data_IF_282064422826
#
_entry.id   IF_282064422826
#
_cell.length_a   1.000
_cell.length_b   1.000
_cell.length_c   1.000
_cell.angle_alpha   90.00
_cell.angle_beta   90.00
_cell.angle_gamma   90.00
#
_symmetry.space_group_name_H-M   'P 1'
#
loop_
_entity.id
_entity.type
_entity.pdbx_description
1 polymer ?
#
# COMPACT_ATOMS: atom_id res chain seq x y z
N UNK A 1 -1.10 2.94 -35.61
CA UNK A 1 -1.40 2.86 -34.25
C UNK A 1 -0.09 4.05 -34.24
N UNK A 2 -0.27 4.42 -32.95
CA UNK A 2 0.45 6.21 -32.80
C UNK A 2 2.12 5.54 -32.48
N UNK A 3 2.77 6.24 -32.93
CA UNK A 3 4.08 5.68 -32.49
C UNK A 3 4.31 5.13 -30.87
N UNK A 4 5.24 4.60 -30.71
CA UNK A 4 5.38 4.46 -29.31
C UNK A 4 5.97 5.18 -28.11
N UNK A 5 6.96 6.71 -29.06
CA UNK A 5 7.07 7.81 -28.51
C UNK A 5 6.09 8.46 -28.40
N UNK A 6 5.10 8.94 -29.37
CA UNK A 6 3.99 9.61 -29.12
C UNK A 6 2.88 9.00 -28.11
N UNK A 7 3.15 7.91 -27.18
CA UNK A 7 2.30 7.65 -26.54
C UNK A 7 3.10 7.91 -25.30
N UNK A 8 4.41 7.95 -24.89
CA UNK A 8 4.94 8.28 -23.83
C UNK A 8 5.36 9.69 -23.38
N UNK A 9 5.30 10.95 -25.01
CA UNK A 9 4.26 12.16 -24.70
C UNK A 9 3.75 12.36 -24.57
N UNK A 10 2.48 11.95 -24.87
CA UNK A 10 1.19 11.92 -24.52
C UNK A 10 0.89 11.61 -23.14
N UNK A 11 1.52 10.11 -22.58
CA UNK A 11 1.63 10.17 -20.83
C UNK A 11 2.09 11.34 -20.24
N UNK A 12 2.76 11.79 -20.48
CA UNK A 12 3.72 12.98 -19.68
C UNK A 12 2.96 14.17 -20.34
N UNK A 13 2.15 15.00 -20.76
CA UNK A 13 1.26 15.61 -20.84
C UNK A 13 -0.19 15.36 -19.96
N UNK A 14 -0.33 14.13 -20.03
CA UNK A 14 -1.60 14.30 -19.08
C UNK A 14 -0.98 14.58 -17.62
N UNK A 15 0.37 14.31 -17.51
CA UNK A 15 0.27 13.99 -15.72
C UNK A 15 1.20 15.45 -15.66
N UNK A 16 1.42 16.59 -16.37
CA UNK A 16 1.99 17.72 -16.37
C UNK A 16 1.78 18.48 -14.83
N UNK A 17 0.64 18.80 -14.88
CA UNK A 17 -0.48 19.20 -13.86
C UNK A 17 -0.26 18.75 -12.41
N UNK A 18 -0.50 17.50 -12.76
CA UNK A 18 -0.16 16.67 -11.43
C UNK A 18 1.20 16.52 -10.80
N UNK A 19 2.40 16.33 -12.01
CA UNK A 19 3.90 16.12 -11.58
C UNK A 19 4.26 17.82 -11.04
N UNK A 20 3.71 19.03 -11.18
CA UNK A 20 4.14 20.18 -11.23
C UNK A 20 3.31 20.44 -9.18
N UNK A 21 2.31 20.30 -8.98
CA UNK A 21 1.95 19.75 -7.85
C UNK A 21 2.59 18.86 -6.86
N UNK A 22 3.02 17.62 -7.51
CA UNK A 22 3.73 16.84 -6.81
C UNK A 22 4.74 17.04 -6.31
N UNK A 23 5.77 17.59 -7.23
CA UNK A 23 6.81 18.21 -7.26
C UNK A 23 6.93 19.23 -5.69
N UNK A 24 5.87 20.56 -5.65
CA UNK A 24 5.70 21.29 -4.85
C UNK A 24 5.58 20.37 -3.39
N UNK A 25 4.81 19.75 -3.16
CA UNK A 25 4.65 18.54 -2.32
C UNK A 25 5.73 18.00 -2.17
N UNK A 26 6.72 18.30 -2.64
CA UNK A 26 8.27 17.23 -2.38
C UNK A 26 8.34 15.51 -2.59
N UNK A 27 7.32 15.73 -3.79
CA UNK A 27 7.08 14.12 -3.81
C UNK A 27 7.82 14.06 -5.55
N UNK A 28 8.90 12.81 -5.46
CA UNK A 28 9.27 12.38 -6.33
C UNK A 28 9.31 10.88 -6.09
N UNK A 29 8.23 10.05 -6.05
CA UNK A 29 7.76 8.81 -6.30
C UNK A 29 6.21 8.93 -7.11
N UNK A 30 6.24 8.71 -8.13
CA UNK A 30 5.20 8.68 -8.86
C UNK A 30 4.91 8.00 -10.40
N UNK A 31 3.50 7.88 -10.80
CA UNK A 31 3.52 6.38 -12.54
C UNK A 31 3.87 7.52 -12.73
N UNK A 32 4.51 7.33 -14.10
CA UNK A 32 5.33 7.96 -15.25
C UNK A 32 3.86 7.64 -16.67
N UNK A 33 3.63 6.43 -16.69
CA UNK A 33 3.17 5.33 -17.34
C UNK A 33 2.24 4.09 -17.23
N UNK A 34 0.93 4.28 -17.41
CA UNK A 34 0.24 3.15 -16.94
C UNK A 34 -0.14 2.22 -17.98
N UNK A 35 0.38 1.71 -18.51
CA UNK A 35 0.15 0.41 -19.44
C UNK A 35 -0.96 0.56 -20.47
N UNK A 36 -2.19 -0.48 -20.49
CA UNK A 36 -2.99 -0.39 -20.93
C UNK A 36 -4.26 0.85 -21.04
N UNK A 37 -4.39 1.94 -19.76
CA UNK A 37 -4.81 2.86 -20.03
C UNK A 37 -4.23 4.43 -20.84
N UNK A 38 -2.88 3.87 -21.55
CA UNK A 38 -2.36 4.79 -22.13
C UNK A 38 -1.53 3.70 -23.55
N UNK A 39 -2.38 2.74 -23.73
CA UNK A 39 -1.99 2.27 -25.55
C UNK A 39 -0.97 1.09 -25.41
N UNK A 40 -0.10 0.56 -24.37
CA UNK A 40 0.70 -0.47 -24.22
C UNK A 40 -0.09 -1.10 -22.79
N UNK A 41 -0.16 -2.19 -23.26
CA UNK A 41 -1.02 -3.20 -22.39
C UNK A 41 0.16 -4.12 -21.47
N UNK A 42 0.06 -3.82 -20.24
CA UNK A 42 1.28 -4.60 -19.48
C UNK A 42 2.50 -3.59 -18.79
N UNK A 43 2.32 -2.64 -19.85
CA UNK A 43 3.85 -1.64 -19.31
C UNK A 43 3.40 -0.94 -18.01
N UNK A 44 4.50 -1.08 -17.50
CA UNK A 44 4.62 0.32 -16.52
C UNK A 44 5.75 0.96 -16.35
N UNK A 45 5.56 2.38 -16.13
CA UNK A 45 7.30 3.27 -16.07
C UNK A 45 6.86 3.96 -14.49
N UNK A 46 7.36 3.67 -13.26
CA UNK A 46 7.71 4.57 -12.42
C UNK A 46 8.66 5.06 -11.91
N UNK A 47 8.65 6.21 -11.38
CA UNK A 47 9.86 6.90 -10.50
C UNK A 47 9.67 6.69 -9.04
N UNK A 48 10.91 6.29 -8.48
CA UNK A 48 11.19 6.55 -7.45
C UNK A 48 12.22 6.96 -6.77
N UNK A 49 12.40 8.24 -5.98
CA UNK A 49 13.57 8.74 -6.13
C UNK A 49 14.03 9.41 -7.32
N UNK A 50 15.33 8.83 -7.29
CA UNK A 50 16.22 8.38 -8.60
C UNK A 50 16.34 7.36 -9.23
N UNK A 51 15.75 6.85 -8.92
CA UNK A 51 15.51 5.42 -9.80
C UNK A 51 14.18 5.46 -10.58
N UNK A 52 14.15 4.99 -11.99
CA UNK A 52 13.60 4.81 -13.19
C UNK A 52 13.16 3.19 -12.98
N UNK A 53 11.87 3.04 -12.79
CA UNK A 53 11.50 0.96 -13.05
C UNK A 53 10.59 1.11 -13.73
N UNK A 54 11.00 0.09 -14.69
CA UNK A 54 10.46 -0.31 -15.81
C UNK A 54 9.97 -1.55 -15.81
N UNK A 55 8.53 -1.77 -15.82
CA UNK A 55 7.91 -3.17 -15.78
C UNK A 55 7.08 -3.76 -16.53
N UNK A 56 7.08 -4.86 -17.36
CA UNK A 56 6.68 -5.09 -18.31
C UNK A 56 5.92 -6.42 -17.63
N UNK A 57 4.71 -6.98 -18.01
CA UNK A 57 3.46 -8.13 -17.36
C UNK A 57 3.19 -9.32 -18.31
N UNK A 58 2.84 -8.73 -19.65
CA UNK A 58 2.69 -9.00 -20.69
C UNK A 58 3.75 -10.03 -21.80
N UNK A 59 4.34 -8.94 -22.08
CA UNK A 59 5.75 -9.41 -23.30
C UNK A 59 6.93 -8.68 -22.69
N UNK A 60 8.31 -9.34 -22.76
CA UNK A 60 8.97 -8.72 -23.02
C UNK A 60 9.33 -7.18 -23.48
N UNK A 61 9.67 -6.25 -23.38
CA UNK A 61 10.44 -4.87 -23.89
C UNK A 61 11.33 -5.05 -24.95
N UNK A 62 11.65 -4.60 -25.93
CA UNK A 62 12.90 -4.73 -27.01
C UNK A 62 13.84 -3.55 -26.20
N UNK A 63 15.23 -4.06 -26.79
CA UNK A 63 16.36 -3.09 -26.48
C UNK A 63 16.15 -1.37 -27.04
N UNK A 64 15.64 -1.60 -28.30
CA UNK A 64 15.12 -0.07 -28.09
C UNK A 64 14.24 0.41 -27.69
N UNK A 65 13.06 -0.42 -27.25
CA UNK A 65 11.69 0.76 -26.38
C UNK A 65 12.32 0.83 -24.94
N UNK A 66 13.52 0.02 -24.42
CA UNK A 66 13.64 0.20 -23.47
C UNK A 66 14.91 1.70 -23.45
N UNK A 67 15.52 1.94 -24.63
CA UNK A 67 16.59 3.19 -25.06
C UNK A 67 15.39 4.60 -24.88
N UNK A 68 14.01 4.38 -25.78
CA UNK A 68 12.80 5.04 -25.80
C UNK A 68 12.69 5.68 -25.06
N UNK A 69 12.13 4.97 -23.68
CA UNK A 69 11.36 5.23 -22.63
C UNK A 69 12.56 5.84 -21.61
N UNK A 70 13.93 5.16 -21.46
CA UNK A 70 15.08 5.91 -20.56
C UNK A 70 15.43 7.05 -21.48
N UNK A 71 15.42 7.53 -22.18
CA UNK A 71 15.89 8.59 -23.06
C UNK A 71 14.61 9.84 -22.80
N UNK A 72 13.45 9.40 -23.21
CA UNK A 72 12.39 9.97 -23.03
C UNK A 72 12.21 10.40 -21.28
N UNK A 73 12.04 9.93 -20.49
CA UNK A 73 12.02 10.37 -18.82
C UNK A 73 13.30 11.20 -18.47
N UNK A 74 14.68 10.82 -19.25
CA UNK A 74 16.17 11.66 -19.23
C UNK A 74 16.11 13.30 -19.12
N UNK A 75 14.43 13.62 -19.65
CA UNK A 75 14.36 14.99 -19.98
C UNK A 75 13.92 15.43 -18.72
N UNK A 76 13.29 14.53 -17.94
CA UNK A 76 12.13 14.77 -16.59
C UNK A 76 13.24 14.74 -15.19
N UNK A 77 13.87 14.25 -15.03
CA UNK A 77 15.20 13.65 -13.93
C UNK A 77 16.42 13.31 -14.28
N UNK A 78 17.11 13.16 -13.88
CA UNK A 78 18.17 12.45 -14.10
C UNK A 78 18.34 10.85 -13.33
N UNK A 79 18.23 9.85 -13.57
CA UNK A 79 17.90 8.54 -12.88
C UNK A 79 19.17 7.99 -12.79
N UNK A 80 19.50 7.84 -11.30
CA UNK A 80 21.22 7.00 -10.89
C UNK A 80 20.92 5.42 -11.14
N UNK A 81 19.73 5.00 -11.85
CA UNK A 81 19.69 3.90 -11.44
C UNK A 81 18.46 3.56 -12.35
N UNK A 82 18.02 2.58 -13.42
CA UNK A 82 17.50 2.24 -14.63
C UNK A 82 17.19 0.76 -14.47
N UNK A 83 16.03 0.73 -13.67
CA UNK A 83 15.78 -1.17 -13.46
C UNK A 83 14.64 -1.73 -14.29
N UNK A 84 14.97 -2.51 -15.30
CA UNK A 84 13.71 -3.46 -16.25
C UNK A 84 13.68 -4.65 -15.28
N UNK A 85 12.13 -4.90 -14.83
CA UNK A 85 11.53 -5.85 -14.64
C UNK A 85 10.63 -6.68 -15.91
N UNK A 86 11.41 -7.57 -16.07
CA UNK A 86 10.61 -8.66 -16.86
C UNK A 86 9.33 -9.27 -16.32
N UNK A 87 8.40 -9.18 -16.01
CA UNK A 87 7.27 -10.18 -15.54
C UNK A 87 6.58 -10.34 -16.34
N UNK A 88 6.99 -11.33 -17.56
CA UNK A 88 6.16 -11.97 -18.45
C UNK A 88 6.15 -12.87 -18.22
N UNK A 89 7.80 -13.92 -18.24
CA UNK A 89 7.79 -15.01 -17.76
C UNK A 89 6.75 -15.65 -16.66
N UNK A 90 6.54 -16.73 -17.03
CA UNK A 90 6.20 -17.42 -15.58
C UNK A 90 7.04 -17.95 -14.40
N UNK A 91 8.25 -17.36 -14.68
CA UNK A 91 9.15 -17.73 -13.72
C UNK A 91 10.17 -16.35 -13.01
N UNK A 92 9.43 -15.39 -13.43
CA UNK A 92 10.52 -14.20 -13.38
C UNK A 92 10.90 -13.66 -12.03
N UNK A 93 9.61 -13.53 -10.85
CA UNK A 93 9.85 -13.94 -10.07
C UNK A 93 10.57 -14.33 -9.12
N UNK A 94 11.29 -15.88 -9.76
CA UNK A 94 11.86 -16.71 -8.96
C UNK A 94 13.65 -16.20 -9.62
N UNK A 95 13.69 -15.49 -10.95
CA UNK A 95 14.92 -15.04 -11.39
C UNK A 95 15.23 -13.99 -10.42
N UNK A 96 14.15 -12.89 -10.24
CA UNK A 96 14.52 -11.71 -9.74
C UNK A 96 15.24 -11.97 -8.16
N UNK A 97 14.25 -12.73 -7.73
CA UNK A 97 14.75 -13.69 -6.06
C UNK A 97 16.02 -14.12 -5.99
N UNK A 98 16.72 -14.08 -7.20
CA UNK A 98 18.94 -14.83 -7.25
C UNK A 98 19.21 -13.39 -7.51
N UNK A 99 18.57 -12.12 -8.13
CA UNK A 99 19.46 -11.28 -8.13
C UNK A 99 19.35 -10.10 -7.30
N UNK A 100 19.65 -10.07 -6.20
CA UNK A 100 20.19 -9.25 -5.43
C UNK A 100 20.82 -7.79 -5.55
N UNK A 101 20.93 -7.67 -6.31
CA UNK A 101 21.49 -6.57 -6.68
C UNK A 101 20.90 -5.33 -7.29
N UNK A 102 20.43 -4.25 -5.95
CA UNK A 102 20.02 -3.59 -6.38
C UNK A 102 20.39 -2.92 -5.68
N UNK A 103 20.35 -1.48 -5.69
CA UNK A 103 20.80 -0.35 -4.23
C UNK A 103 19.50 0.44 -3.67
N UNK A 104 19.64 0.10 -2.61
CA UNK A 104 18.87 1.31 -2.08
C UNK A 104 18.70 2.48 -2.01
N UNK A 105 18.06 3.14 -1.97
CA UNK A 105 17.51 4.89 -2.22
C UNK A 105 16.21 5.45 -1.42
N UNK A 106 16.48 6.62 -1.25
CA UNK A 106 15.36 7.61 -0.74
C UNK A 106 14.93 7.55 -1.68
N UNK A 107 13.27 7.62 -1.36
CA UNK A 107 12.27 8.59 -2.55
C UNK A 107 11.43 9.31 -1.93
N UNK A 108 10.76 10.15 -1.88
CA UNK A 108 9.65 11.29 -0.99
C UNK A 108 8.89 11.51 -1.79
N UNK A 109 7.68 11.48 -0.59
CA UNK A 109 6.34 11.10 -1.18
C UNK A 109 5.70 12.53 0.08
N UNK A 110 4.92 13.75 -0.65
CA UNK A 110 3.94 14.61 0.13
C UNK A 110 5.25 14.78 1.64
N UNK A 111 6.38 15.64 1.23
CA UNK A 111 7.20 15.39 2.35
C UNK A 111 7.99 14.25 3.13
N UNK A 112 7.56 12.92 3.09
CA UNK A 112 7.86 12.23 3.72
C UNK A 112 8.93 10.90 3.20
N UNK A 113 10.11 11.02 3.73
CA UNK A 113 10.91 10.06 3.11
C UNK A 113 11.01 8.48 3.49
N UNK A 114 11.02 7.74 2.19
CA UNK A 114 11.11 6.26 2.52
C UNK A 114 12.22 5.55 1.98
N UNK A 115 12.38 4.21 2.28
CA UNK A 115 13.23 3.74 1.32
C UNK A 115 12.95 2.85 0.53
N UNK A 116 13.27 3.42 -0.70
CA UNK A 116 13.14 2.31 -2.26
C UNK A 116 13.73 1.71 -2.90
N UNK A 117 13.25 0.53 -3.72
CA UNK A 117 14.45 -0.65 -3.99
C UNK A 117 13.44 -0.90 -5.61
N UNK A 118 13.96 -0.79 -6.72
CA UNK A 118 13.12 -1.11 -7.51
C UNK A 118 13.76 -2.41 -8.28
N UNK A 119 14.60 -3.24 -7.61
CA UNK A 119 14.76 -5.14 -7.71
C UNK A 119 14.91 -5.12 -6.37
N UNK A 120 13.88 -6.23 -5.64
CA UNK A 120 13.81 -6.53 -4.40
C UNK A 120 13.25 -7.98 -4.61
N UNK A 121 14.02 -9.17 -5.10
CA UNK A 121 13.28 -10.60 -4.68
C UNK A 121 11.78 -10.54 -5.11
N UNK A 122 11.52 -9.78 -6.20
CA UNK A 122 10.47 -10.63 -6.82
C UNK A 122 9.00 -9.61 -6.27
N UNK A 123 9.19 -8.65 -5.09
CA UNK A 123 8.47 -7.97 -4.27
C UNK A 123 7.78 -6.26 -4.94
N UNK A 124 7.38 -5.92 -4.48
CA UNK A 124 7.12 -4.39 -4.71
C UNK A 124 7.78 -3.27 -4.11
N UNK A 125 8.47 -2.36 -4.91
CA UNK A 125 9.41 -1.14 -4.53
C UNK A 125 9.54 -0.45 -3.68
N UNK A 126 8.69 -1.17 -2.25
CA UNK A 126 8.62 -0.74 -0.60
C UNK A 126 7.93 0.54 -0.36
N UNK A 127 6.97 1.09 -1.64
CA UNK A 127 6.04 1.70 -1.60
C UNK A 127 5.31 1.89 -2.53
N UNK A 128 3.81 1.37 -2.41
CA UNK A 128 2.72 1.65 -3.13
C UNK A 128 2.35 2.89 -4.11
N UNK A 129 2.50 3.19 -5.11
CA UNK A 129 2.32 4.34 -5.40
C UNK A 129 1.10 4.98 -5.62
N UNK A 130 0.33 4.09 -5.85
CA UNK A 130 -1.62 4.07 -6.18
C UNK A 130 -2.11 3.95 -4.42
N UNK A 131 -1.50 4.12 -3.25
CA UNK A 131 -2.12 4.34 -2.08
C UNK A 131 -1.65 5.68 -1.47
N UNK A 132 -0.76 6.83 -2.68
CA UNK A 132 -0.48 7.79 -1.85
C UNK A 132 -1.55 8.65 -1.10
N UNK A 133 -2.81 9.01 -2.18
CA UNK A 133 -4.37 9.20 -1.61
C UNK A 133 -4.55 8.66 -0.07
N UNK A 134 -4.80 7.17 0.02
CA UNK A 134 -4.38 6.69 1.71
C UNK A 134 -3.51 7.66 2.43
N UNK A 135 -2.33 7.56 2.41
CA UNK A 135 -1.01 8.34 2.97
C UNK A 135 -1.32 10.03 2.83
N UNK A 136 -1.89 10.65 2.14
CA UNK A 136 -2.48 11.78 1.94
C UNK A 136 -3.51 12.18 3.20
N UNK A 137 -4.75 11.85 2.98
CA UNK A 137 -6.20 11.61 3.99
C UNK A 137 -5.21 11.33 5.63
N UNK A 138 -4.04 10.09 5.85
CA UNK A 138 -3.63 10.09 6.85
C UNK A 138 -2.64 11.51 7.84
N UNK A 139 -1.85 11.99 6.81
CA UNK A 139 -1.45 12.98 7.02
C UNK A 139 -2.21 14.22 7.33
N UNK A 140 -3.13 14.68 6.91
CA UNK A 140 -4.56 15.44 6.87
C UNK A 140 -5.33 15.30 8.45
N UNK A 141 -4.98 13.97 8.75
CA UNK A 141 -6.45 13.41 9.62
C UNK A 141 -5.80 12.70 11.24
N UNK A 142 -4.66 12.86 10.68
CA UNK A 142 -3.83 11.77 12.70
C UNK A 142 -3.50 12.66 13.16
N UNK A 143 -3.24 13.92 13.30
CA UNK A 143 -3.01 14.65 14.04
C UNK A 143 -3.80 14.54 15.71
N UNK A 144 -2.64 14.31 16.53
CA UNK A 144 -3.36 14.05 18.25
C UNK A 144 -3.85 12.77 18.09
N UNK A 145 -4.39 11.56 17.28
CA UNK A 145 -4.92 10.73 17.03
C UNK A 145 -3.84 9.53 17.77
N UNK A 146 -4.61 8.64 18.13
CA UNK A 146 -4.05 6.96 18.53
C UNK A 146 -4.51 6.48 16.93
N UNK A 147 -3.43 6.16 16.29
CA UNK A 147 -3.32 5.50 15.52
C UNK A 147 -3.41 3.55 15.20
N UNK A 148 -3.62 2.61 14.02
CA UNK A 148 -3.51 1.40 13.96
C UNK A 148 -3.44 1.26 11.99
N UNK A 149 -2.45 0.60 12.20
CA UNK A 149 -1.90 0.49 10.07
C UNK A 149 -1.69 -1.13 10.58
N UNK A 150 -2.99 -1.90 10.24
CA UNK A 150 -2.88 -3.18 10.26
C UNK A 150 -2.23 -3.54 8.56
N UNK A 151 -1.86 -4.71 8.42
CA UNK A 151 -0.71 -5.04 7.53
C UNK A 151 -0.05 -4.04 6.62
N UNK A 152 0.82 -3.46 7.91
CA UNK A 152 1.47 -2.04 7.61
C UNK A 152 2.61 -2.59 6.14
N UNK A 153 2.87 -3.12 6.11
CA UNK A 153 4.19 -3.83 5.04
C UNK A 153 5.42 -2.79 5.36
N UNK A 154 6.03 -1.94 4.89
CA UNK A 154 6.98 -0.95 4.94
C UNK A 154 6.57 0.51 5.82
N UNK A 155 5.29 0.05 6.41
CA UNK A 155 4.53 1.29 7.52
C UNK A 155 4.58 2.42 6.92
N UNK A 156 4.41 2.79 5.88
CA UNK A 156 4.27 3.67 4.96
C UNK A 156 3.22 5.01 5.22
N UNK A 157 2.03 4.21 5.69
CA UNK A 157 0.86 5.00 6.33
C UNK A 157 1.29 5.24 7.67
N UNK A 158 1.81 4.37 8.56
CA UNK A 158 2.32 4.76 9.74
C UNK A 158 3.18 5.42 9.93
N UNK A 159 4.03 5.61 9.06
CA UNK A 159 5.27 6.57 9.20
C UNK A 159 4.26 8.05 9.49
N UNK A 160 3.14 8.08 8.11
CA UNK A 160 3.01 9.66 7.52
C UNK A 160 1.68 10.19 9.02
N UNK A 161 1.19 8.85 9.73
CA UNK A 161 0.39 8.83 10.81
C UNK A 161 1.96 9.64 11.62
N UNK A 162 2.74 9.24 11.87
CA UNK A 162 3.32 9.75 13.04
C UNK A 162 3.76 10.89 12.37
N UNK A 163 4.15 11.45 11.51
CA UNK A 163 4.53 12.65 11.02
C UNK A 163 3.38 13.79 11.03
N UNK A 164 2.36 13.54 10.68
CA UNK A 164 1.61 14.27 11.26
C UNK A 164 0.93 14.63 12.53
N UNK A 165 1.67 14.23 13.66
CA UNK A 165 1.50 14.35 14.88
C UNK A 165 0.60 13.55 15.52
N UNK A 166 0.25 12.43 15.41
CA UNK A 166 -0.29 11.24 16.10
C UNK A 166 0.53 11.19 17.21
N UNK A 167 -0.86 11.21 18.13
CA UNK A 167 -0.06 10.42 19.85
C UNK A 167 0.61 9.11 19.74
N UNK A 168 -0.07 8.78 19.10
CA UNK A 168 0.72 7.38 18.88
C UNK A 168 0.07 6.57 18.08
N UNK A 169 0.95 5.84 17.36
CA UNK A 169 1.05 5.06 16.03
C UNK A 169 1.91 3.79 16.17
N UNK A 170 0.78 2.83 16.25
CA UNK A 170 1.34 1.16 15.92
C UNK A 170 1.24 0.51 14.64
N UNK A 171 2.33 0.04 13.85
CA UNK A 171 2.13 -1.11 12.64
C UNK A 171 1.98 -2.36 13.07
N UNK A 172 1.27 -3.23 12.37
CA UNK A 172 1.23 -4.23 12.71
C UNK A 172 1.35 -5.26 11.03
N UNK A 173 2.49 -6.07 10.92
CA UNK A 173 2.61 -6.61 10.08
C UNK A 173 3.32 -8.14 10.88
N UNK A 174 3.06 -9.53 9.52
CA UNK A 174 3.53 -10.77 10.21
C UNK A 174 5.04 -10.82 9.79
N UNK A 175 5.47 -9.95 8.46
CA UNK A 175 6.94 -10.26 8.10
C UNK A 175 7.60 -9.02 8.80
N UNK A 176 8.61 -9.61 9.27
CA UNK A 176 9.60 -8.91 10.03
C UNK A 176 10.87 -8.26 9.16
N UNK A 177 10.96 -8.28 8.11
CA UNK A 177 11.54 -8.02 6.96
C UNK A 177 11.08 -6.42 6.70
N UNK A 178 9.70 -6.30 6.69
CA UNK A 178 8.72 -5.68 6.18
C UNK A 178 8.49 -3.76 7.30
N UNK A 179 8.91 -5.11 8.25
CA UNK A 179 9.05 -3.76 9.93
C UNK A 179 10.33 -3.27 10.10
N UNK A 180 11.20 -4.17 9.26
CA UNK A 180 12.90 -3.58 9.41
C UNK A 180 12.55 -2.40 8.19
N UNK A 181 11.90 -2.29 7.07
CA UNK A 181 12.13 -1.33 6.35
C UNK A 181 11.63 0.08 6.99
N UNK A 182 9.96 -0.41 7.72
CA UNK A 182 9.24 0.81 8.47
C UNK A 182 10.30 1.39 9.41
N UNK A 183 11.04 0.43 9.82
CA UNK A 183 12.38 1.10 11.43
C UNK A 183 12.91 2.36 10.37
N UNK A 184 13.54 1.61 9.38
CA UNK A 184 14.73 3.05 8.44
C UNK A 184 13.52 3.69 8.14
N UNK A 185 12.54 3.58 7.47
CA UNK A 185 11.43 4.47 7.39
C UNK A 185 10.86 5.91 8.12
N UNK A 186 11.13 5.18 10.01
CA UNK A 186 10.87 5.81 10.66
C UNK A 186 12.02 6.97 11.38
N UNK A 187 13.40 6.34 11.17
CA UNK A 187 14.40 6.89 11.29
C UNK A 187 14.87 8.17 10.01
N UNK A 188 14.44 7.56 8.85
CA UNK A 188 14.94 8.26 7.76
C UNK A 188 14.18 9.99 8.11
N UNK A 189 12.88 9.69 9.37
CA UNK A 189 12.33 11.10 9.19
C UNK A 189 11.91 11.32 10.91
N UNK A 190 13.31 11.41 11.27
CA UNK A 190 13.76 11.33 12.66
C UNK A 190 12.72 10.98 13.86
N UNK A 191 11.63 9.82 13.36
CA UNK A 191 11.00 9.34 14.22
C UNK A 191 11.51 9.05 15.44
N UNK A 192 10.75 9.06 16.70
CA UNK A 192 11.33 8.13 18.04
C UNK A 192 10.50 6.67 18.43
N UNK A 193 11.16 5.78 19.09
CA UNK A 193 10.05 4.80 19.77
C UNK A 193 8.85 5.19 20.31
N UNK A 194 8.94 6.56 20.95
CA UNK A 194 8.06 7.01 21.67
C UNK A 194 6.54 7.41 20.80
N UNK A 195 6.57 8.01 19.45
CA UNK A 195 6.09 8.11 18.60
C UNK A 195 5.28 6.95 17.87
N UNK A 196 5.86 5.88 17.26
CA UNK A 196 5.90 4.79 16.63
C UNK A 196 6.41 3.61 16.87
N UNK A 197 5.62 3.02 16.77
CA UNK A 197 5.60 1.40 17.36
C UNK A 197 5.55 0.50 16.04
N UNK A 198 6.24 -1.10 16.24
CA UNK A 198 6.44 -2.00 15.16
C UNK A 198 6.07 -3.26 15.95
N UNK A 199 4.88 -3.69 15.76
CA UNK A 199 4.87 -5.25 16.19
C UNK A 199 4.19 -6.29 15.04
N UNK A 200 5.62 -7.21 15.34
CA UNK A 200 5.56 -8.56 14.46
C UNK A 200 4.53 -9.29 14.99
N UNK A 201 2.95 -9.43 14.05
CA UNK A 201 2.30 -10.24 14.78
C UNK A 201 1.08 -10.38 12.90
N UNK A 202 0.75 -11.65 13.54
CA UNK A 202 -0.33 -11.93 13.01
C UNK A 202 -1.43 -11.06 12.84
N UNK A 203 -2.03 -10.73 11.74
CA UNK A 203 -3.32 -9.78 11.78
C UNK A 203 -4.26 -10.25 12.75
N UNK A 204 -4.77 -11.47 12.55
CA UNK A 204 -6.22 -11.83 13.42
C UNK A 204 -5.91 -12.65 14.64
N UNK A 205 -4.70 -12.14 15.02
CA UNK A 205 -4.20 -12.12 16.67
C UNK A 205 -4.05 -10.78 17.20
N UNK A 206 -3.49 -10.04 16.59
CA UNK A 206 -3.46 -8.57 16.70
C UNK A 206 -4.69 -7.57 16.90
N UNK A 207 -5.42 -7.59 15.73
CA UNK A 207 -7.00 -7.24 15.85
C UNK A 207 -8.03 -7.87 16.93
N UNK A 208 -7.76 -8.63 16.88
CA UNK A 208 -8.56 -9.39 17.86
C UNK A 208 -8.21 -9.19 19.39
N UNK A 209 -6.91 -9.01 19.39
CA UNK A 209 -6.72 -8.84 20.99
C UNK A 209 -6.77 -7.13 21.07
N UNK A 210 -6.96 -6.21 20.10
CA UNK A 210 -7.04 -5.14 20.13
C UNK A 210 -8.40 -4.77 20.35
N UNK A 211 -9.49 -5.44 19.82
CA UNK A 211 -10.71 -5.27 19.82
C UNK A 211 -11.49 -6.14 21.17
N UNK A 212 -10.58 -6.87 22.22
CA UNK A 212 -11.32 -7.44 23.00
C UNK A 212 -11.61 -8.79 22.93
N UNK A 213 -11.46 -9.42 21.14
CA UNK A 213 -12.05 -11.00 21.14
C UNK A 213 -10.81 -12.13 21.37
N UNK A 214 -11.50 -12.80 21.93
CA UNK A 214 -10.48 -13.99 22.39
C UNK A 214 -9.94 -14.64 21.54
N UNK A 215 -8.45 -14.95 21.22
CA UNK A 215 -7.86 -15.62 19.96
C UNK A 215 -7.98 -16.98 20.55
N UNK A 216 -8.98 -17.50 19.52
CA UNK A 216 -8.98 -19.10 19.89
C UNK A 216 -7.81 -19.86 18.22
N UNK A 217 -7.04 -20.98 19.23
CA UNK A 217 -6.32 -21.71 18.30
C UNK A 217 -6.88 -23.08 18.45
N UNK A 218 -6.98 -24.03 17.27
CA UNK A 218 -7.38 -25.01 16.74
C UNK A 218 -6.21 -25.73 16.86
N UNK A 219 -5.65 -26.22 17.78
CA UNK A 219 -3.78 -26.79 18.06
C UNK A 219 -4.60 -28.81 18.16
N UNK A 220 -3.59 -29.49 17.23
CA UNK A 220 -4.06 -30.73 16.90
C UNK A 220 -3.31 -31.79 17.91
N UNK A 221 -3.43 -32.75 18.07
CA UNK A 221 -3.26 -33.77 19.24
C UNK A 221 -1.58 -33.94 18.87
N UNK A 222 -0.95 -33.18 20.41
CA UNK A 222 0.40 -33.40 20.00
C UNK A 222 1.54 -32.43 19.32
N UNK A 223 0.54 -31.42 18.86
CA UNK A 223 1.05 -30.07 18.92
C UNK A 223 1.04 -29.06 19.93
N UNK A 224 2.28 -28.57 19.82
CA UNK A 224 2.20 -27.06 20.95
C UNK A 224 1.67 -25.75 20.35
N UNK A 225 0.28 -24.51 21.05
CA UNK A 225 -0.02 -23.81 20.71
C UNK A 225 0.93 -22.80 20.38
N UNK A 226 0.85 -22.48 19.03
CA UNK A 226 1.68 -21.21 18.43
C UNK A 226 1.88 -19.88 19.24
N UNK A 227 2.91 -19.68 19.63
CA UNK A 227 3.34 -18.53 20.66
C UNK A 227 3.01 -17.00 19.99
N UNK A 228 2.38 -15.70 19.97
CA UNK A 228 1.92 -14.29 19.28
C UNK A 228 1.86 -13.23 20.68
N UNK A 229 3.17 -12.35 20.47
CA UNK A 229 2.78 -11.33 21.26
C UNK A 229 1.24 -11.41 21.84
N UNK A 230 1.43 -10.82 23.28
CA UNK A 230 0.36 -10.35 24.43
C UNK A 230 -0.20 -9.04 23.93
N UNK A 231 -0.92 -8.73 23.51
CA UNK A 231 -1.63 -6.87 23.44
C UNK A 231 -2.78 -6.62 24.21
N UNK A 232 -2.63 -5.53 24.59
CA UNK A 232 -3.77 -5.19 25.63
C UNK A 232 -4.74 -4.67 24.41
N UNK A 233 -5.99 -4.84 24.78
CA UNK A 233 -7.21 -4.81 25.00
C UNK A 233 -7.27 -2.93 24.56
N UNK A 234 -7.22 -2.39 23.47
CA UNK A 234 -7.39 -0.92 23.05
C UNK A 234 -8.11 -0.55 21.69
N UNK A 235 -9.07 0.56 21.60
CA UNK A 235 -9.74 0.88 20.97
C UNK A 235 -8.90 2.57 20.25
N UNK A 236 -8.92 2.44 18.86
CA UNK A 236 -7.95 3.56 18.16
C UNK A 236 -9.20 4.46 17.61
N UNK A 237 -8.11 5.51 17.17
CA UNK A 237 -9.17 7.12 16.79
C UNK A 237 -8.99 6.56 15.34
N UNK A 238 -8.05 6.43 14.89
CA UNK A 238 -8.05 5.94 13.07
C UNK A 238 -7.81 4.39 12.80
N UNK A 239 -8.23 3.99 12.36
CA UNK A 239 -7.82 2.70 11.89
C UNK A 239 -7.57 2.55 10.56
N UNK A 240 -6.31 1.29 9.98
CA UNK A 240 -6.53 1.63 8.57
C UNK A 240 -5.98 0.26 7.95
N UNK A 241 -6.69 -0.44 7.33
CA UNK A 241 -6.84 -1.80 7.25
C UNK A 241 -6.40 -1.59 5.63
N UNK A 242 -5.39 -2.27 5.00
CA UNK A 242 -5.18 -2.62 3.96
C UNK A 242 -4.57 -4.05 3.26
N UNK A 243 -5.53 -4.82 3.65
CA UNK A 243 -4.94 -6.26 3.26
C UNK A 243 -4.87 -6.44 1.97
N UNK A 244 -3.97 -7.88 1.70
CA UNK A 244 -3.92 -8.31 0.56
C UNK A 244 -4.69 -9.20 0.00
N UNK A 245 -4.63 -9.50 -1.42
CA UNK A 245 -5.77 -10.45 -1.56
C UNK A 245 -6.48 -11.09 -1.14
N UNK A 246 -5.35 -12.29 -0.82
CA UNK A 246 -4.88 -13.17 -0.33
C UNK A 246 -3.92 -13.64 0.81
N UNK A 247 -4.19 -14.22 1.62
CA UNK A 247 -3.02 -14.81 2.73
C UNK A 247 -3.42 -15.81 3.94
N UNK A 248 -3.00 -16.67 4.09
CA UNK A 248 -3.42 -17.80 4.79
C UNK A 248 -2.34 -17.84 6.23
N UNK A 249 -3.26 -17.76 7.35
CA UNK A 249 -1.83 -18.13 8.44
C UNK A 249 -2.94 -19.01 9.54
N UNK A 250 -2.34 -19.44 10.20
CA UNK A 250 -2.28 -20.52 11.61
C UNK A 250 -3.39 -20.12 12.46
N UNK A 251 -3.88 -18.52 12.24
CA UNK A 251 -5.33 -17.88 12.84
C UNK A 251 -6.36 -17.75 11.99
N UNK A 252 -6.18 -17.72 10.83
CA UNK A 252 -6.98 -17.17 9.69
C UNK A 252 -6.87 -17.43 8.28
N UNK A 253 -7.87 -16.77 7.26
CA UNK A 253 -7.53 -16.80 6.09
C UNK A 253 -7.63 -15.40 5.61
N UNK A 254 -6.96 -14.49 4.92
CA UNK A 254 -7.40 -13.41 4.22
C UNK A 254 -8.06 -13.86 2.81
N UNK A 255 -9.31 -13.57 2.31
CA UNK A 255 -10.09 -13.37 1.25
C UNK A 255 -10.96 -12.91 0.71
N UNK A 256 -10.16 -11.67 0.25
CA UNK A 256 -10.92 -10.32 -0.15
C UNK A 256 -12.18 -10.77 -1.23
N UNK A 257 -12.04 -11.60 -1.60
CA UNK A 257 -13.35 -11.85 -2.60
C UNK A 257 -14.37 -12.54 -1.84
N UNK A 258 -14.07 -13.55 -0.88
CA UNK A 258 -15.35 -14.35 -0.21
C UNK A 258 -15.25 -14.17 0.97
N UNK A 259 -14.50 -13.08 1.93
CA UNK A 259 -14.84 -13.25 3.30
C UNK A 259 -14.47 -12.13 3.63
N UNK A 260 -14.37 -10.95 3.12
CA UNK A 260 -13.95 -9.64 3.46
C UNK A 260 -14.11 -9.14 4.86
N UNK A 261 -15.56 -9.61 5.45
CA UNK A 261 -15.47 -9.47 6.68
C UNK A 261 -15.16 -10.05 7.93
N UNK A 262 -14.26 -11.20 7.81
CA UNK A 262 -13.02 -11.94 8.31
C UNK A 262 -12.09 -11.08 8.70
N UNK A 263 -11.64 -9.76 7.95
CA UNK A 263 -10.74 -8.43 8.38
C UNK A 263 -11.10 -7.43 9.09
N UNK A 264 -12.44 -7.10 8.45
CA UNK A 264 -13.21 -5.45 8.79
C UNK A 264 -13.90 -5.78 9.79
N UNK A 265 -14.40 -6.69 10.45
CA UNK A 265 -15.15 -6.98 11.72
C UNK A 265 -13.88 -6.66 13.00
N UNK A 266 -12.78 -7.82 12.91
CA UNK A 266 -11.90 -7.22 14.40
C UNK A 266 -11.29 -5.59 13.79
N UNK A 267 -11.24 -5.29 12.78
CA UNK A 267 -10.41 -3.78 12.68
C UNK A 267 -11.77 -2.39 13.14
N UNK A 268 -13.24 -3.09 12.62
CA UNK A 268 -14.34 -2.02 13.44
C UNK A 268 -14.20 -2.10 14.76
N UNK A 269 -14.24 -3.29 15.49
CA UNK A 269 -14.42 -3.17 17.10
C UNK A 269 -13.25 -2.48 17.81
N UNK A 270 -11.95 -2.87 17.07
CA UNK A 270 -10.53 -2.17 17.34
C UNK A 270 -11.03 -0.25 17.11
N UNK A 271 -12.01 0.23 16.23
CA UNK A 271 -11.99 1.20 15.93
C UNK A 271 -12.95 1.77 17.08
N UNK A 272 -12.66 2.82 17.78
CA UNK A 272 -13.79 3.44 18.95
C UNK A 272 -14.78 3.96 18.45
N UNK A 273 -15.63 4.56 18.88
CA UNK A 273 -17.00 4.84 18.81
C UNK A 273 -16.87 6.81 18.36
N UNK A 274 -17.04 7.15 17.23
CA UNK A 274 -16.83 8.03 16.77
C UNK A 274 -15.36 8.02 16.18
N UNK A 275 -15.11 7.13 16.10
CA UNK A 275 -13.75 7.06 14.87
C UNK A 275 -13.63 6.65 13.80
N UNK A 276 -12.39 6.92 13.12
CA UNK A 276 -12.22 6.56 11.78
C UNK A 276 -11.82 5.24 11.16
N UNK A 277 -12.42 4.16 10.34
CA UNK A 277 -11.53 3.41 9.34
C UNK A 277 -11.45 3.37 8.11
N UNK A 278 -10.65 3.36 7.78
CA UNK A 278 -10.10 3.32 6.78
C UNK A 278 -9.58 1.96 5.81
N UNK A 279 -10.82 1.61 4.97
CA UNK A 279 -10.41 0.25 4.64
C UNK A 279 -10.10 0.20 3.13
N UNK A 280 -9.70 -0.74 2.21
CA UNK A 280 -9.08 -1.22 1.20
C UNK A 280 -9.70 -2.18 0.20
N UNK A 281 -10.01 -2.15 -0.81
CA UNK A 281 -10.29 -3.78 -1.54
C UNK A 281 -8.88 -3.68 -3.50
N UNK A 282 -8.10 -4.54 -3.06
CA UNK A 282 -6.99 -4.23 -4.55
C UNK A 282 -7.99 -5.10 -5.33
N UNK A 283 -8.86 -5.55 -5.46
CA UNK A 283 -9.28 -6.94 -6.19
C UNK A 283 -10.33 -6.38 -7.16
N UNK A 284 -9.15 -5.80 -9.11
CA UNK A 284 -10.58 -5.67 -9.70
C UNK A 284 -11.85 -6.44 -9.98
N UNK A 285 -12.17 -7.55 -9.48
CA UNK A 285 -13.32 -8.67 -9.96
C UNK A 285 -14.07 -7.80 -8.48
N UNK A 286 -13.86 -7.50 -7.64
CA UNK A 286 -15.00 -7.47 -6.68
C UNK A 286 -15.73 -5.58 -7.33
N UNK A 287 -16.73 -5.56 -7.66
CA UNK A 287 -17.16 -4.18 -7.50
C UNK A 287 -17.58 -3.51 -6.23
N UNK A 288 -17.46 -2.15 -6.79
CA UNK A 288 -17.74 -1.13 -5.56
C UNK A 288 -19.13 -1.55 -4.99
N UNK A 289 -19.67 -1.00 -5.23
CA UNK A 289 -20.98 -1.51 -4.51
C UNK A 289 -21.55 -2.60 -4.28
N UNK A 290 -21.01 -3.78 -4.48
CA UNK A 290 -20.81 -5.16 -3.76
C UNK A 290 -19.69 -4.78 -2.43
N UNK A 291 -18.51 -4.45 -2.84
CA UNK A 291 -18.45 -4.48 -1.30
C UNK A 291 -18.46 -3.14 -0.48
N UNK A 292 -19.04 -2.39 -0.74
CA UNK A 292 -19.65 -1.60 -0.07
C UNK A 292 -20.87 -1.65 0.52
N UNK A 293 -22.06 -2.96 0.01
CA UNK A 293 -22.64 -3.27 0.93
C UNK A 293 -22.15 -4.79 1.69
N UNK A 294 -21.03 -5.43 1.73
CA UNK A 294 -20.63 -6.14 2.74
C UNK A 294 -20.15 -5.25 4.00
N UNK A 295 -19.46 -3.96 3.71
CA UNK A 295 -19.12 -3.00 4.42
C UNK A 295 -20.10 -2.96 5.46
N UNK A 296 -21.38 -2.56 4.96
CA UNK A 296 -22.13 -2.05 5.59
C UNK A 296 -22.91 -3.15 6.72
N UNK A 297 -23.35 -4.21 5.55
CA UNK A 297 -24.02 -5.15 6.88
C UNK A 297 -22.84 -5.77 7.75
N UNK A 298 -21.21 -5.84 7.29
CA UNK A 298 -20.54 -6.42 8.48
C UNK A 298 -20.41 -5.13 9.97
N UNK A 299 -20.70 -4.15 9.25
CA UNK A 299 -20.71 -3.31 10.34
C UNK A 299 -22.10 -2.91 11.25
N UNK A 300 -23.26 -3.08 10.92
CA UNK A 300 -23.87 -3.16 11.25
C UNK A 300 -24.64 -4.92 12.46
N UNK A 301 -23.69 -5.66 11.42
CA UNK A 301 -23.88 -7.03 12.93
C UNK A 301 -22.79 -7.08 13.70
N UNK A 302 -21.53 -6.13 13.18
CA UNK A 302 -20.85 -5.54 14.50
C UNK A 302 -20.63 -4.55 15.41
N UNK A 303 -22.23 -4.25 15.21
CA UNK A 303 -22.77 -3.06 16.43
C UNK A 303 -21.77 -2.11 16.13
N UNK A 304 -21.41 -1.60 15.33
CA UNK A 304 -20.39 0.03 14.57
C UNK A 304 -20.97 0.46 13.39
N UNK A 305 -22.13 1.26 13.97
CA UNK A 305 -22.97 1.73 12.76
C UNK A 305 -22.08 3.23 11.93
N UNK A 306 -22.09 3.14 10.84
CA UNK A 306 -21.28 3.96 9.83
C UNK A 306 -22.02 5.38 9.55
N UNK A 307 -22.07 6.10 10.28
CA UNK A 307 -22.46 7.52 9.92
C UNK A 307 -22.39 8.01 8.58
N UNK A 308 -20.92 7.82 8.13
CA UNK A 308 -20.78 8.53 6.29
C UNK A 308 -19.88 7.25 5.98
N UNK A 309 -19.63 7.58 5.10
CA UNK A 309 -18.83 6.71 3.81
C UNK A 309 -17.89 8.02 3.45
N UNK A 310 -16.94 8.00 2.88
CA UNK A 310 -16.00 8.45 2.05
C UNK A 310 -15.42 7.71 1.36
N UNK A 311 -14.85 7.96 -0.10
CA UNK A 311 -14.26 7.29 -1.17
C UNK A 311 -13.49 7.93 -1.81
N UNK A 312 -12.04 7.25 -1.70
CA UNK A 312 -10.59 8.07 -2.21
C UNK A 312 -10.28 7.09 -3.47
N UNK A 313 -10.17 8.50 -3.97
CA UNK A 313 -10.07 7.78 -5.87
C UNK A 313 -8.50 8.14 -5.59
N UNK A 314 -7.65 7.02 -6.63
CA UNK A 314 -6.50 6.78 -7.07
C UNK A 314 -6.11 8.59 -7.54
N UNK A 315 -4.56 9.10 -7.86
CA UNK A 315 -4.29 10.58 -8.33
C UNK A 315 -4.68 9.68 -10.09
N UNK A 316 -4.30 11.19 -10.26
CA UNK A 316 -4.10 11.14 -12.11
C UNK A 316 -2.92 10.24 -12.45
N UNK A 317 -1.97 9.73 -11.85
CA UNK A 317 -1.09 8.95 -12.15
C UNK A 317 -1.41 7.82 -12.51
N UNK A 318 -2.21 7.23 -11.62
CA UNK A 318 -2.70 5.76 -11.71
C UNK A 318 -4.82 5.97 -12.34
N UNK A 319 -4.54 6.34 -13.95
CA UNK A 319 -5.77 6.74 -14.35
C UNK A 319 -7.06 5.29 -14.40
N UNK A 320 -8.13 5.88 -14.44
CA UNK A 320 -8.99 4.96 -14.09
C UNK A 320 -10.16 5.26 -15.47
N UNK A 321 -9.94 5.41 -16.81
CA UNK A 321 -11.02 6.02 -17.53
C UNK A 321 -12.35 5.41 -17.55
N UNK A 322 -12.88 4.45 -17.08
CA UNK A 322 -14.05 3.94 -16.56
C UNK A 322 -14.69 4.12 -15.12
N UNK A 323 -13.85 5.14 -14.77
CA UNK A 323 -14.03 5.53 -12.90
C UNK A 323 -14.93 4.27 -11.83
N UNK A 324 -13.43 3.29 -12.44
CA UNK A 324 -13.51 1.87 -11.54
C UNK A 324 -12.03 1.67 -11.51
N UNK A 325 -11.39 2.10 -10.24
CA UNK A 325 -9.69 1.39 -10.01
C UNK A 325 -10.25 0.31 -9.41
N UNK A 326 -8.84 -0.37 -9.61
CA UNK A 326 -8.60 -1.85 -9.40
C UNK A 326 -8.32 -1.35 -7.76
N UNK A 327 -7.93 -0.24 -7.25
CA UNK A 327 -7.83 0.09 -5.64
C UNK A 327 -9.10 0.74 -5.16
N UNK A 328 -9.66 0.13 -4.77
CA UNK A 328 -10.76 0.81 -3.41
C UNK A 328 -10.50 1.00 -2.44
N UNK A 329 -11.32 2.11 -2.11
CA UNK A 329 -10.96 3.42 -0.99
C UNK A 329 -11.69 3.87 -0.02
N UNK A 330 -12.63 2.80 1.29
CA UNK A 330 -13.26 3.67 1.65
C UNK A 330 -12.98 4.33 3.18
N UNK A 331 -13.20 5.46 3.68
CA UNK A 331 -13.27 6.22 4.80
C UNK A 331 -14.52 6.03 5.54
N UNK A 332 -14.71 5.44 6.65
CA UNK A 332 -16.16 4.65 7.43
C UNK A 332 -15.45 5.63 8.64
N UNK A 333 -16.69 6.73 8.93
CA UNK A 333 -16.78 7.39 9.92
C UNK A 333 -17.88 6.28 10.91
N UNK A 334 -17.43 6.12 12.22
CA UNK A 334 -18.26 5.20 13.11
C UNK A 334 -18.78 6.21 14.30
#
# INVERSE_FOLDING_TARGET
MPEFISLLQQASENRALLLEQLHAEETNCYRLFHGTNEGVAGLTVDRYGPQLLIQSFHESLTEQRLEQIQQHYAELFSAEEVVYNDRSASNSRRQDAQDRRGQQFVGQELGVNYRVKGKHSGQDPFLFLDMRVGRRYVLEHAKNRSVLNLFSYTCGVGICAAMAGARQTINVDFAERNLAIGKENAELNDLTDEQIAFIQSDFFTAAKQFAGIPVKQRVRRGQKPRQFPRLEEQQFDLVYLDPPRWAKSHFGTVDLIRDYPSVLKPSLLATREGGTLVCTNNVAKVPMDEWVSVVKRCAEKAGRPIHDIEFLTPEADFPSPDGQPPLKIAVLHL
#
